data_IF_875035741968
#
_entry.id   IF_875035741968
#
_cell.length_a   1.000
_cell.length_b   1.000
_cell.length_c   1.000
_cell.angle_alpha   90.00
_cell.angle_beta   90.00
_cell.angle_gamma   90.00
#
_symmetry.space_group_name_H-M   'P 1'
#
loop_
_entity.id
_entity.type
_entity.pdbx_description
1 polymer ?
#
# COMPACT_ATOMS: atom_id res chain seq x y z
N UNK A 1 18.64 -5.64 -10.16
CA UNK A 1 18.22 -7.48 -9.67
C UNK A 1 17.28 -7.99 -11.14
N UNK A 2 15.93 -7.18 -10.62
CA UNK A 2 14.85 -7.67 -11.36
C UNK A 2 14.87 -7.43 -12.63
N UNK A 3 15.89 -7.24 -13.59
CA UNK A 3 16.27 -6.65 -15.15
C UNK A 3 17.34 -7.37 -15.60
N UNK A 4 18.29 -8.07 -14.98
CA UNK A 4 19.30 -8.64 -15.02
C UNK A 4 19.84 -9.85 -14.66
N UNK A 5 19.28 -9.84 -13.41
CA UNK A 5 19.30 -11.35 -12.33
C UNK A 5 18.15 -12.07 -12.27
N UNK A 6 16.93 -11.75 -11.65
CA UNK A 6 15.81 -12.39 -11.50
C UNK A 6 14.98 -12.51 -12.66
N UNK A 7 14.11 -14.28 -12.84
CA UNK A 7 13.70 -14.20 -13.89
C UNK A 7 12.88 -15.65 -13.97
N UNK A 8 12.52 -16.27 -14.76
CA UNK A 8 12.24 -17.69 -15.04
C UNK A 8 13.44 -18.33 -15.62
N UNK A 9 13.57 -19.64 -16.09
CA UNK A 9 14.45 -20.09 -16.76
C UNK A 9 13.24 -21.16 -17.28
N UNK A 10 13.43 -22.00 -18.57
CA UNK A 10 12.74 -22.68 -19.73
C UNK A 10 13.34 -23.72 -19.65
N UNK A 11 12.90 -25.17 -20.59
CA UNK A 11 13.45 -26.34 -20.38
C UNK A 11 14.85 -26.79 -20.72
N UNK A 12 14.41 -24.78 -22.11
CA UNK A 12 15.93 -24.86 -22.73
C UNK A 12 17.05 -24.24 -21.80
N UNK A 13 16.93 -23.74 -20.91
CA UNK A 13 18.24 -22.88 -19.94
C UNK A 13 17.62 -21.53 -20.12
N UNK A 14 16.76 -21.25 -21.28
CA UNK A 14 17.29 -19.60 -21.55
C UNK A 14 16.63 -18.92 -20.44
N UNK A 15 16.96 -17.69 -20.24
CA UNK A 15 16.51 -16.68 -18.91
C UNK A 15 15.42 -15.55 -19.64
N UNK A 16 14.43 -15.92 -18.94
CA UNK A 16 13.58 -14.43 -18.86
C UNK A 16 13.36 -13.56 -17.66
N UNK A 17 14.26 -12.20 -17.61
CA UNK A 17 14.00 -11.43 -16.81
C UNK A 17 12.25 -11.02 -16.26
N UNK A 18 12.12 -10.28 -15.26
CA UNK A 18 10.75 -9.84 -14.86
C UNK A 18 10.66 -8.65 -15.54
N UNK A 19 11.86 -7.57 -15.73
CA UNK A 19 11.64 -6.47 -16.74
C UNK A 19 12.50 -6.59 -17.85
N UNK A 20 12.43 -7.88 -18.56
CA UNK A 20 12.80 -7.83 -19.93
C UNK A 20 14.42 -7.18 -20.24
N UNK A 21 15.60 -6.85 -19.08
CA UNK A 21 16.61 -6.21 -18.87
C UNK A 21 16.59 -4.30 -19.59
N UNK A 22 15.52 -4.39 -19.18
CA UNK A 22 15.07 -2.74 -19.82
C UNK A 22 16.25 -1.89 -18.96
N UNK A 23 17.31 -2.19 -17.85
CA UNK A 23 17.87 -1.00 -16.94
C UNK A 23 18.91 -0.52 -17.78
N UNK A 24 19.91 -1.15 -18.58
CA UNK A 24 20.54 -0.76 -19.36
C UNK A 24 20.04 0.68 -20.09
N UNK A 25 19.43 1.08 -20.46
CA UNK A 25 18.72 1.82 -21.05
C UNK A 25 17.78 2.77 -20.72
N UNK A 26 17.04 2.56 -19.66
CA UNK A 26 16.30 3.06 -18.93
C UNK A 26 17.05 3.90 -17.81
N UNK A 27 17.65 3.61 -17.23
CA UNK A 27 18.93 3.76 -15.73
C UNK A 27 19.94 5.15 -16.05
N UNK A 28 19.68 5.56 -17.44
CA UNK A 28 20.45 6.28 -17.79
C UNK A 28 20.05 7.81 -17.90
N UNK A 29 18.68 7.66 -17.53
CA UNK A 29 17.54 8.82 -17.81
C UNK A 29 16.45 9.18 -16.84
N UNK A 30 16.55 9.86 -16.12
CA UNK A 30 15.44 10.19 -15.03
C UNK A 30 14.18 10.40 -15.64
N UNK A 31 13.75 9.93 -16.64
CA UNK A 31 12.59 9.95 -17.41
C UNK A 31 12.13 8.65 -17.58
N UNK A 32 13.44 7.53 -17.81
CA UNK A 32 13.61 6.23 -17.53
C UNK A 32 13.37 5.83 -15.78
N UNK A 33 13.64 6.36 -15.23
CA UNK A 33 13.83 5.65 -13.57
C UNK A 33 11.85 6.18 -13.36
N UNK A 34 11.79 7.48 -13.56
CA UNK A 34 10.21 7.61 -13.44
C UNK A 34 8.84 6.63 -13.80
N UNK A 35 9.35 6.02 -15.40
CA UNK A 35 8.34 5.32 -16.02
C UNK A 35 8.33 3.97 -16.09
N UNK A 36 9.72 3.52 -16.22
CA UNK A 36 9.99 1.48 -16.41
C UNK A 36 10.08 1.22 -14.55
N UNK A 37 10.41 2.25 -13.81
CA UNK A 37 10.77 1.78 -12.58
C UNK A 37 9.88 2.51 -11.74
N UNK A 38 9.36 3.78 -11.24
CA UNK A 38 8.60 4.34 -10.26
C UNK A 38 7.11 3.72 -10.59
N UNK A 39 6.73 4.35 -11.98
CA UNK A 39 5.16 4.20 -12.40
C UNK A 39 4.79 2.74 -12.79
N UNK A 40 5.81 1.84 -13.43
CA UNK A 40 5.40 0.49 -13.98
C UNK A 40 5.19 -0.83 -12.73
N UNK A 41 6.28 -0.44 -11.24
CA UNK A 41 6.17 -1.09 -10.39
C UNK A 41 5.20 -0.49 -9.32
N UNK A 42 4.87 0.88 -9.73
CA UNK A 42 4.07 1.19 -8.35
C UNK A 42 3.31 -0.01 -7.80
N UNK A 43 2.62 0.06 -7.00
CA UNK A 43 1.37 -0.58 -6.76
C UNK A 43 0.32 -0.07 -6.84
N UNK A 44 -0.71 -0.25 -7.41
CA UNK A 44 -1.83 -0.05 -7.55
C UNK A 44 -3.02 0.56 -6.60
N UNK A 45 -3.37 1.51 -6.39
CA UNK A 45 -4.28 1.97 -5.75
C UNK A 45 -5.20 1.20 -5.59
N UNK A 46 -5.88 0.64 -4.23
CA UNK A 46 -7.19 -0.65 -4.30
C UNK A 46 -7.49 0.30 -3.16
N UNK A 47 -9.69 0.64 -3.38
CA UNK A 47 -9.98 0.44 -2.37
C UNK A 47 -10.17 -0.70 -1.42
N UNK A 48 -10.49 -0.20 -0.18
CA UNK A 48 -10.86 -1.52 0.64
C UNK A 48 -11.43 -2.17 0.13
N UNK A 49 -11.21 -3.57 1.03
CA UNK A 49 -12.44 -4.70 0.76
C UNK A 49 -13.42 -4.12 1.38
N UNK A 50 -14.59 -5.19 1.15
CA UNK A 50 -16.05 -4.79 1.93
C UNK A 50 -15.89 -5.36 3.14
N UNK A 51 -15.30 -6.38 3.46
CA UNK A 51 -14.72 -6.47 4.91
C UNK A 51 -13.97 -5.55 5.77
N UNK A 52 -12.88 -4.98 5.08
CA UNK A 52 -12.17 -3.70 5.91
C UNK A 52 -12.72 -2.66 6.12
N UNK A 53 -13.84 -2.72 4.89
CA UNK A 53 -14.62 -1.03 4.99
C UNK A 53 -15.28 -1.14 6.43
N UNK A 54 -16.00 -2.27 6.34
CA UNK A 54 -17.05 -2.22 7.48
C UNK A 54 -16.36 -2.81 8.74
N UNK A 55 -14.94 -3.28 9.00
CA UNK A 55 -13.84 -2.91 10.07
C UNK A 55 -13.75 -1.94 10.52
N UNK A 56 -13.04 -1.12 9.45
CA UNK A 56 -12.62 0.20 9.73
C UNK A 56 -13.98 1.49 10.26
N UNK A 57 -15.74 0.78 9.62
CA UNK A 57 -17.17 1.68 9.70
C UNK A 57 -16.72 1.12 11.71
N UNK A 58 -17.16 0.15 11.76
CA UNK A 58 -17.31 -0.47 13.43
C UNK A 58 -16.12 0.21 14.22
N UNK A 59 -14.94 0.35 13.48
CA UNK A 59 -13.86 0.89 14.87
C UNK A 59 -13.85 2.14 14.91
N UNK A 60 -14.60 3.24 14.20
CA UNK A 60 -14.94 4.27 14.26
C UNK A 60 -15.76 4.55 15.01
N UNK A 61 -17.24 3.59 14.35
CA UNK A 61 -18.27 4.08 15.79
C UNK A 61 -18.15 3.70 16.72
N UNK A 62 -17.52 2.97 17.22
CA UNK A 62 -17.62 2.43 18.46
C UNK A 62 -16.79 3.36 19.27
N UNK A 63 -15.36 3.56 18.71
CA UNK A 63 -14.59 4.64 19.08
C UNK A 63 -15.03 5.97 19.86
N UNK A 64 -15.68 6.63 18.40
CA UNK A 64 -16.51 7.99 18.76
C UNK A 64 -17.91 7.90 19.74
N UNK A 65 -18.51 6.66 19.83
CA UNK A 65 -19.78 6.23 20.72
C UNK A 65 -19.03 6.90 22.21
N UNK A 66 -18.35 5.66 22.43
CA UNK A 66 -17.35 4.96 23.68
C UNK A 66 -16.87 6.84 24.04
N UNK A 67 -16.03 6.92 23.37
CA UNK A 67 -15.39 8.42 23.84
C UNK A 67 -15.97 9.55 24.32
N UNK A 68 -17.15 10.32 23.08
CA UNK A 68 -17.94 11.02 23.59
C UNK A 68 -19.03 10.47 24.66
N UNK A 69 -19.55 9.99 25.28
CA UNK A 69 -19.90 9.49 25.97
C UNK A 69 -19.29 9.89 27.88
N UNK A 70 -17.89 8.81 27.27
CA UNK A 70 -17.09 9.10 28.31
C UNK A 70 -16.17 10.14 28.87
N UNK A 71 -16.45 11.09 27.75
CA UNK A 71 -15.90 12.78 28.02
C UNK A 71 -17.21 13.34 28.50
N UNK A 72 -18.54 12.97 28.24
CA UNK A 72 -19.64 13.65 28.94
C UNK A 72 -19.65 13.38 30.52
N UNK A 73 -19.66 11.92 30.57
CA UNK A 73 -19.54 11.23 31.76
C UNK A 73 -18.49 12.22 32.79
N UNK A 74 -17.24 12.07 32.29
CA UNK A 74 -16.47 12.81 32.79
C UNK A 74 -16.48 14.48 33.23
N UNK A 75 -16.54 14.80 32.61
CA UNK A 75 -17.28 16.52 32.54
C UNK A 75 -18.29 16.84 33.47
N UNK A 76 -19.07 15.66 33.66
CA UNK A 76 -20.27 16.37 34.67
C UNK A 76 -20.42 15.47 35.97
N UNK A 77 -19.43 14.51 36.04
CA UNK A 77 -19.13 14.15 37.51
C UNK A 77 -18.37 15.10 37.96
N UNK A 78 -17.11 15.19 37.33
CA UNK A 78 -15.75 16.10 38.13
C UNK A 78 -16.47 18.19 38.37
N UNK A 79 -17.17 18.18 37.38
CA UNK A 79 -18.30 20.01 37.92
C UNK A 79 -19.51 19.70 39.09
N UNK A 80 -20.11 18.41 39.47
CA UNK A 80 -21.18 18.97 40.04
C UNK A 80 -21.25 17.97 40.94
N UNK A 81 -20.40 16.95 40.75
CA UNK A 81 -19.76 15.55 42.53
C UNK A 81 -19.14 16.25 43.03
#
# INVERSE_FOLDING_TARGET
MQSDVWGSINDQGVVTHITGGNFAQSSITINGWLRDFLWAQASQPRALSIVQGRAVGVTHYLLGGIATTWAFFLARIIAVG
#
